data_IF_080398000608
#
_entry.id   IF_080398000608
#
_cell.length_a   1.000
_cell.length_b   1.000
_cell.length_c   1.000
_cell.angle_alpha   90.00
_cell.angle_beta   90.00
_cell.angle_gamma   90.00
#
_symmetry.space_group_name_H-M   'P 1'
#
loop_
_entity.id
_entity.type
_entity.pdbx_description
1 polymer ?
#
# COMPACT_ATOMS: atom_id res chain seq x y z
N UNK A 1 41.36 5.60 -19.91
CA UNK A 1 40.76 6.60 -19.09
C UNK A 1 40.03 5.54 -18.43
N UNK A 2 39.53 5.01 -17.28
CA UNK A 2 38.91 4.15 -16.52
C UNK A 2 37.44 4.91 -16.15
N UNK A 3 36.72 4.13 -16.71
CA UNK A 3 35.18 4.70 -15.79
C UNK A 3 34.51 3.98 -15.06
N UNK A 4 33.88 5.04 -14.24
CA UNK A 4 33.44 4.04 -12.52
C UNK A 4 31.86 4.63 -12.62
N UNK A 5 31.30 3.80 -12.33
CA UNK A 5 30.07 3.63 -11.99
C UNK A 5 29.39 3.61 -10.59
N UNK A 6 28.42 4.29 -9.87
CA UNK A 6 28.38 4.09 -8.33
C UNK A 6 26.40 3.80 -8.52
N UNK A 7 25.80 3.01 -7.63
CA UNK A 7 24.55 2.93 -7.50
C UNK A 7 24.45 2.76 -6.30
N UNK A 8 23.17 3.14 -6.05
CA UNK A 8 22.75 2.73 -4.35
C UNK A 8 21.76 1.62 -4.61
N UNK A 9 21.96 0.69 -3.46
CA UNK A 9 21.08 -1.10 -3.44
C UNK A 9 20.45 -0.91 -2.45
N UNK A 10 19.15 -1.73 -1.96
CA UNK A 10 18.66 -1.72 -1.43
C UNK A 10 18.22 -3.49 -1.18
N UNK A 11 18.47 -4.70 -0.49
CA UNK A 11 18.25 -5.65 -0.14
C UNK A 11 17.44 -6.09 0.96
N UNK A 12 16.14 -6.30 0.86
CA UNK A 12 15.51 -6.44 2.20
C UNK A 12 14.22 -7.95 1.69
N UNK A 13 14.05 -8.69 3.10
CA UNK A 13 12.99 -9.22 3.27
C UNK A 13 11.27 -8.11 3.13
N UNK A 14 10.74 -8.31 2.21
CA UNK A 14 9.24 -8.25 2.12
C UNK A 14 8.26 -9.09 2.40
N UNK A 15 7.19 -9.08 3.22
CA UNK A 15 6.15 -9.73 3.02
C UNK A 15 4.73 -8.86 2.53
N UNK A 16 4.06 -10.09 2.30
CA UNK A 16 2.80 -9.59 1.53
C UNK A 16 0.92 -9.25 2.24
N UNK A 17 1.27 -9.87 3.57
CA UNK A 17 0.31 -9.15 4.51
C UNK A 17 -0.49 -7.95 4.69
N UNK A 18 0.64 -6.63 4.03
CA UNK A 18 -0.16 -5.23 4.48
C UNK A 18 -1.36 -5.91 3.57
N UNK A 19 -1.55 -6.55 2.39
CA UNK A 19 -2.47 -6.30 1.69
C UNK A 19 -3.60 -6.59 2.42
N UNK A 20 -3.79 -7.60 3.07
CA UNK A 20 -4.64 -8.15 3.92
C UNK A 20 -5.69 -7.00 4.84
N UNK A 21 -4.82 -6.11 4.99
CA UNK A 21 -5.33 -4.64 5.92
C UNK A 21 -6.17 -3.80 4.49
N UNK A 22 -6.15 -3.99 3.72
CA UNK A 22 -6.87 -3.31 2.81
C UNK A 22 -7.89 -4.03 1.97
N UNK A 23 -7.45 -5.32 2.09
CA UNK A 23 -8.82 -6.31 2.02
C UNK A 23 -9.98 -5.96 3.20
N UNK A 24 -9.66 -6.13 3.89
CA UNK A 24 -10.36 -5.62 5.44
C UNK A 24 -11.43 -4.66 5.46
N UNK A 25 -10.29 -3.46 5.28
CA UNK A 25 -11.18 -2.50 4.63
C UNK A 25 -11.89 -2.46 3.94
N UNK A 26 -11.95 -2.98 2.31
CA UNK A 26 -12.48 -2.59 1.65
C UNK A 26 -14.24 -3.52 1.69
N UNK A 27 -13.81 -4.90 2.44
CA UNK A 27 -14.75 -5.39 2.78
C UNK A 27 -15.84 -4.75 3.68
N UNK A 28 -15.52 -4.56 5.13
CA UNK A 28 -15.99 -3.73 5.28
C UNK A 28 -16.82 -2.48 5.44
N UNK A 29 -15.94 -2.08 4.34
CA UNK A 29 -16.78 -0.52 3.57
C UNK A 29 -17.99 -1.03 2.85
N UNK A 30 -17.48 -2.20 2.26
CA UNK A 30 -18.89 -2.98 1.38
C UNK A 30 -20.16 -3.61 1.66
N UNK A 31 -20.10 -4.26 3.13
CA UNK A 31 -20.90 -4.70 3.81
C UNK A 31 -21.66 -3.74 4.64
N UNK A 32 -20.79 -2.38 4.62
CA UNK A 32 -21.57 -1.08 4.96
C UNK A 32 -23.03 -0.08 4.12
N UNK A 33 -22.17 -0.90 2.83
CA UNK A 33 -23.19 -0.70 1.96
C UNK A 33 -24.13 -1.57 1.31
N UNK A 34 -24.25 -2.74 1.94
CA UNK A 34 -24.82 -3.58 1.42
C UNK A 34 -24.16 -4.47 0.42
N UNK A 35 -23.64 -4.52 0.58
CA UNK A 35 -22.69 -5.97 -0.32
C UNK A 35 -22.80 -7.09 0.37
N UNK A 36 -22.86 -8.32 -0.08
CA UNK A 36 -23.18 -9.37 0.88
C UNK A 36 -21.96 -10.18 0.76
N UNK A 37 -20.79 -9.86 1.16
CA UNK A 37 -19.50 -10.35 1.25
C UNK A 37 -19.48 -10.95 2.59
N UNK A 38 -18.98 -12.74 2.44
CA UNK A 38 -18.98 -13.55 3.35
C UNK A 38 -17.84 -12.91 4.51
N UNK A 39 -17.99 -13.94 6.08
CA UNK A 39 -17.32 -13.74 7.02
C UNK A 39 -16.13 -14.05 6.35
N UNK A 40 -15.09 -13.03 6.54
CA UNK A 40 -13.60 -13.73 6.44
C UNK A 40 -13.55 -14.20 8.17
N UNK A 41 -13.09 -15.96 8.57
CA UNK A 41 -13.01 -16.04 9.55
C UNK A 41 -11.86 -16.02 10.13
N UNK A 42 -11.23 -15.53 11.45
CA UNK A 42 -9.84 -15.81 11.97
C UNK A 42 -8.99 -17.19 11.73
N UNK A 43 -9.18 -18.17 11.64
CA UNK A 43 -9.41 -19.49 11.69
C UNK A 43 -9.07 -19.77 9.89
N UNK A 44 -8.85 -18.58 8.77
CA UNK A 44 -8.15 -19.07 7.72
C UNK A 44 -6.91 -18.66 7.61
N UNK A 45 -6.33 -19.19 7.31
CA UNK A 45 -4.39 -18.89 7.39
C UNK A 45 -4.07 -18.17 6.10
N UNK A 46 -5.02 -17.95 5.12
CA UNK A 46 -4.82 -17.09 3.98
C UNK A 46 -5.59 -15.80 4.61
N UNK A 47 -5.92 -15.50 5.07
CA UNK A 47 -6.21 -14.05 5.69
C UNK A 47 -5.42 -13.51 6.91
N UNK A 48 -5.05 -14.28 7.80
CA UNK A 48 -4.15 -14.61 8.94
C UNK A 48 -3.78 -13.14 8.88
N UNK A 49 -3.47 -12.08 9.61
CA UNK A 49 -1.82 -10.77 9.98
C UNK A 49 -1.55 -11.67 11.07
N UNK A 50 -0.42 -11.30 10.59
CA UNK A 50 0.68 -11.51 11.98
C UNK A 50 0.49 -10.29 12.98
N UNK A 51 0.56 -11.06 14.64
CA UNK A 51 0.30 -10.42 15.52
C UNK A 51 1.05 -9.02 15.78
N UNK A 52 2.09 -8.11 14.89
CA UNK A 52 2.72 -6.94 14.51
C UNK A 52 1.29 -5.94 13.61
N UNK A 53 1.08 -6.70 13.13
CA UNK A 53 0.37 -6.04 11.90
C UNK A 53 -1.16 -5.44 12.60
N UNK A 54 -1.71 -6.32 13.55
CA UNK A 54 -3.30 -6.34 14.28
C UNK A 54 -3.14 -4.93 15.04
N UNK A 55 -2.22 -4.29 15.80
CA UNK A 55 -2.93 -2.76 16.42
C UNK A 55 -2.83 -1.83 15.08
N UNK A 56 -2.10 -2.03 13.72
CA UNK A 56 -2.01 -1.27 12.73
C UNK A 56 -3.52 -1.40 11.79
N UNK A 57 -3.79 -2.67 11.38
CA UNK A 57 -5.12 -2.91 10.95
C UNK A 57 -5.97 -2.23 11.79
N UNK A 58 -6.29 -2.53 13.52
CA UNK A 58 -7.64 -2.07 13.86
C UNK A 58 -7.42 -0.42 13.69
N UNK A 59 -6.29 0.54 13.79
CA UNK A 59 -6.39 2.04 13.75
C UNK A 59 -6.68 2.28 12.45
N UNK A 60 -5.79 1.34 11.22
CA UNK A 60 -6.76 2.13 9.93
C UNK A 60 -8.33 1.57 10.04
N UNK A 61 -8.80 0.46 10.58
CA UNK A 61 -9.77 0.16 10.29
C UNK A 61 -10.77 1.04 11.11
N UNK A 62 -10.42 1.75 12.32
CA UNK A 62 -11.54 2.63 13.35
C UNK A 62 -11.16 4.06 12.27
N UNK A 63 -9.92 4.53 11.78
CA UNK A 63 -10.35 5.46 11.40
C UNK A 63 -11.04 5.86 10.02
N UNK A 64 -10.64 5.11 9.01
CA UNK A 64 -11.17 4.59 7.97
C UNK A 64 -12.75 4.89 8.19
N UNK A 65 -13.57 4.23 9.06
CA UNK A 65 -14.72 3.66 9.37
C UNK A 65 -15.31 5.19 9.88
N UNK A 66 -15.02 5.59 10.50
CA UNK A 66 -15.21 7.17 11.34
C UNK A 66 -14.86 7.93 10.40
N UNK A 67 -14.33 8.19 8.77
CA UNK A 67 -14.38 8.96 7.76
C UNK A 67 -13.48 9.86 7.85
N UNK A 68 -12.41 8.96 8.90
CA UNK A 68 -10.87 10.32 9.30
C UNK A 68 -9.70 9.85 8.39
N UNK A 69 -8.99 10.61 8.16
CA UNK A 69 -7.80 10.39 7.17
C UNK A 69 -6.91 9.39 8.19
N UNK A 70 -6.15 7.97 7.68
CA UNK A 70 -5.43 7.79 8.50
C UNK A 70 -4.02 8.10 8.92
N UNK A 71 -4.13 8.17 10.11
CA UNK A 71 -2.55 8.57 10.89
C UNK A 71 -1.75 7.66 11.47
N UNK A 72 -0.55 7.24 11.35
CA UNK A 72 -0.40 6.30 11.64
C UNK A 72 1.29 6.49 12.53
N UNK A 73 1.62 5.68 13.86
CA UNK A 73 2.66 6.05 15.31
C UNK A 73 3.72 6.45 13.75
N UNK A 74 4.74 6.66 14.49
CA UNK A 74 6.16 6.38 13.93
C UNK A 74 6.86 5.24 13.89
N UNK A 75 6.86 4.61 14.65
CA UNK A 75 6.88 3.22 14.80
C UNK A 75 6.25 2.32 13.78
N UNK A 76 4.76 2.67 13.51
CA UNK A 76 3.58 1.54 13.04
C UNK A 76 4.40 1.82 11.86
N UNK A 77 4.41 3.56 10.92
CA UNK A 77 5.50 3.44 9.69
C UNK A 77 6.83 3.10 9.39
N UNK A 78 7.43 2.81 10.76
CA UNK A 78 9.04 2.18 10.17
C UNK A 78 8.77 0.87 10.31
N UNK A 79 8.20 0.53 10.83
CA UNK A 79 7.69 -1.17 10.64
C UNK A 79 7.22 -1.61 9.40
N UNK A 80 6.12 -0.66 8.61
CA UNK A 80 5.75 -1.23 8.05
C UNK A 80 6.55 -1.13 6.25
N UNK A 81 7.20 0.20 6.36
CA UNK A 81 8.42 0.19 5.62
C UNK A 81 9.72 -0.64 5.60
N UNK A 82 9.88 -1.02 6.30
CA UNK A 82 10.73 -2.31 6.36
C UNK A 82 10.44 -3.43 6.23
N UNK A 83 9.30 -4.12 6.48
CA UNK A 83 9.30 -5.18 6.22
C UNK A 83 8.11 -5.26 5.39
N UNK A 84 7.06 -4.52 4.66
CA UNK A 84 5.63 -4.66 4.33
C UNK A 84 5.96 -3.78 3.27
N UNK A 85 5.94 -2.72 3.03
CA UNK A 85 5.58 -1.89 2.22
C UNK A 85 6.87 -2.01 0.52
N UNK A 86 6.45 -2.56 0.11
CA UNK A 86 7.28 -2.42 -1.58
C UNK A 86 7.89 -1.49 -2.02
N UNK A 87 8.74 -1.50 -2.70
CA UNK A 87 9.54 -0.53 -2.82
C UNK A 87 9.48 -0.70 -4.57
N UNK A 88 8.23 -0.22 -5.22
CA UNK A 88 7.76 0.16 -6.24
C UNK A 88 8.94 0.54 -7.43
N UNK A 89 9.38 1.44 -6.91
CA UNK A 89 10.04 2.55 -7.57
C UNK A 89 11.48 2.41 -7.59
N UNK A 90 12.14 2.11 -8.82
CA UNK A 90 13.58 1.61 -9.30
C UNK A 90 14.02 1.93 -10.12
N UNK A 91 15.66 1.95 -10.51
CA UNK A 91 16.05 2.48 -11.64
C UNK A 91 16.59 0.93 -12.14
N UNK A 92 15.86 -0.49 -11.95
CA UNK A 92 16.90 -1.43 -12.56
C UNK A 92 16.22 -1.13 -13.95
N UNK A 93 16.89 -1.73 -14.68
CA UNK A 93 16.49 -1.88 -16.01
C UNK A 93 15.47 -2.98 -16.31
N UNK A 94 14.57 -3.15 -17.33
CA UNK A 94 13.36 -4.43 -17.96
C UNK A 94 14.01 -3.94 -19.24
N UNK A 95 14.95 -4.91 -20.37
CA UNK A 95 15.69 -4.89 -21.31
C UNK A 95 15.97 -3.21 -21.58
N UNK A 96 15.40 -2.43 -22.54
CA UNK A 96 15.84 -1.25 -22.72
C UNK A 96 15.07 -0.14 -21.95
N UNK A 97 14.26 -0.61 -21.04
CA UNK A 97 13.36 0.63 -20.33
C UNK A 97 13.61 0.49 -18.85
N UNK A 98 13.32 1.37 -18.05
CA UNK A 98 13.03 2.14 -17.03
C UNK A 98 11.54 1.96 -16.82
N UNK A 99 11.02 1.14 -16.45
CA UNK A 99 9.12 0.78 -16.48
C UNK A 99 9.53 1.76 -14.86
N UNK A 100 9.84 1.23 -13.92
CA UNK A 100 9.96 1.40 -12.77
C UNK A 100 10.44 2.45 -11.84
N UNK A 101 11.13 3.40 -13.01
CA UNK A 101 11.67 4.38 -12.80
C UNK A 101 11.00 5.36 -11.84
N UNK A 102 11.05 6.09 -10.65
CA UNK A 102 10.67 7.24 -10.08
C UNK A 102 10.20 8.46 -10.69
N UNK A 103 9.14 8.78 -10.16
CA UNK A 103 8.93 10.20 -10.59
C UNK A 103 9.70 11.00 -9.75
N UNK A 104 9.71 12.16 -10.54
CA UNK A 104 10.39 13.00 -10.44
C UNK A 104 9.96 13.58 -8.94
N UNK A 105 10.85 14.13 -8.10
CA UNK A 105 11.07 14.75 -6.56
C UNK A 105 11.00 13.33 -5.79
N UNK A 106 11.00 12.18 -6.23
CA UNK A 106 10.14 10.44 -5.66
C UNK A 106 8.72 10.99 -5.58
N UNK A 107 7.97 11.94 -5.97
CA UNK A 107 6.61 12.05 -5.38
C UNK A 107 5.72 11.40 -6.81
N UNK A 108 4.59 10.78 -6.55
CA UNK A 108 4.21 10.16 -7.11
C UNK A 108 2.83 11.32 -7.95
N UNK A 109 2.70 11.57 -9.15
CA UNK A 109 1.50 12.54 -10.01
C UNK A 109 0.38 12.23 -9.54
N UNK A 110 0.05 12.75 -8.77
CA UNK A 110 -2.27 12.54 -8.86
C UNK A 110 -2.74 13.95 -9.53
N UNK A 111 -3.42 13.14 -10.03
CA UNK A 111 -4.60 13.69 -11.03
C UNK A 111 -5.72 13.84 -10.30
N UNK A 112 -5.92 15.06 -10.10
CA UNK A 112 -7.99 15.18 -9.15
C UNK A 112 -8.72 15.07 -10.63
N UNK A 113 -9.65 14.17 -9.80
CA UNK A 113 -10.42 13.64 -10.28
C UNK A 113 -11.60 15.05 -10.99
N UNK A 114 -11.10 15.77 -11.50
CA UNK A 114 -12.48 17.05 -11.59
C UNK A 114 -13.00 16.50 -12.57
N UNK A 115 -14.90 16.86 -12.87
CA UNK A 115 -15.65 16.91 -13.75
C UNK A 115 -15.19 17.38 -15.10
N UNK A 116 -15.42 16.26 -16.24
CA UNK A 116 -14.76 16.46 -17.92
C UNK A 116 -15.85 17.35 -18.34
N UNK A 117 -15.70 18.41 -19.03
CA UNK A 117 -16.63 19.22 -19.97
C UNK A 117 -17.16 18.20 -20.93
N UNK A 118 -18.29 17.82 -21.03
CA UNK A 118 -18.88 17.26 -21.84
C UNK A 118 -19.17 16.11 -21.42
N UNK A 119 -18.96 15.24 -20.17
CA UNK A 119 -19.61 14.13 -19.65
C UNK A 119 -20.12 13.91 -18.87
N UNK A 120 -21.50 13.13 -19.19
CA UNK A 120 -22.66 13.46 -17.61
C UNK A 120 -22.55 13.11 -16.22
N UNK A 121 -22.57 13.63 -15.06
CA UNK A 121 -22.14 13.58 -14.03
C UNK A 121 -23.01 11.96 -13.57
#
# INVERSE_FOLDING_TARGET
MQDYWITVLLERPVHGELSLIALSVMRELGIRHGVPFDVIPDTDKRFKLPDELLPISKRILQQVMTGRLVQLEPAHQALLRARYIHLSAHWTPEGPFLLSKPARLNRRNVHLNYPQDGYPE
#
